data_IF_809258924251
#
_entry.id   IF_809258924251
#
_cell.length_a   1.000
_cell.length_b   1.000
_cell.length_c   1.000
_cell.angle_alpha   90.00
_cell.angle_beta   90.00
_cell.angle_gamma   90.00
#
_symmetry.space_group_name_H-M   'P 1'
#
loop_
_entity.id
_entity.type
_entity.pdbx_description
1 polymer ?
#
# COMPACT_ATOMS: atom_id res chain seq x y z
N UNK A 1 -7.68 -18.00 -14.09
CA UNK A 1 -6.83 -17.49 -12.80
C UNK A 1 -7.44 -18.75 -11.71
N UNK A 2 -6.01 -18.99 -11.13
CA UNK A 2 -6.23 -20.32 -9.97
C UNK A 2 -6.78 -19.84 -8.91
N UNK A 3 -7.58 -18.85 -8.41
CA UNK A 3 -8.53 -19.15 -7.45
C UNK A 3 -7.87 -19.17 -6.01
N UNK A 4 -6.45 -19.49 -6.17
CA UNK A 4 -5.26 -19.30 -4.88
C UNK A 4 -5.80 -18.13 -3.97
N UNK A 5 -6.25 -18.84 -2.83
CA UNK A 5 -6.11 -17.44 -1.81
C UNK A 5 -4.67 -17.25 -1.46
N UNK A 6 -4.35 -15.89 -1.44
CA UNK A 6 -2.98 -15.38 -1.45
C UNK A 6 -2.38 -14.83 -0.04
N UNK A 7 -3.24 -15.01 0.43
CA UNK A 7 -2.99 -14.30 1.94
C UNK A 7 -2.28 -12.86 2.10
N UNK A 8 -0.55 -12.53 2.97
CA UNK A 8 0.17 -11.75 3.50
C UNK A 8 1.22 -12.21 2.24
N UNK A 9 1.20 -12.60 1.24
CA UNK A 9 2.05 -13.15 0.25
C UNK A 9 1.76 -13.05 -0.67
N UNK A 10 0.70 -12.01 -1.17
CA UNK A 10 -0.09 -11.83 -2.19
C UNK A 10 0.50 -10.82 -3.45
N UNK A 11 1.16 -10.97 -4.30
CA UNK A 11 1.87 -9.64 -5.37
C UNK A 11 0.43 -8.66 -5.30
N UNK A 12 0.33 -7.72 -5.41
CA UNK A 12 -0.61 -6.98 -5.41
C UNK A 12 -0.46 -5.95 -6.69
N UNK A 13 -0.44 -6.04 -7.93
CA UNK A 13 -0.35 -5.51 -9.41
C UNK A 13 -2.26 -4.59 -9.20
N UNK A 14 -1.30 -3.27 -9.84
CA UNK A 14 -2.32 -2.63 -10.30
C UNK A 14 -2.16 -1.73 -11.90
N UNK A 15 -2.87 -1.93 -12.62
CA UNK A 15 -3.17 -2.11 -13.67
C UNK A 15 -4.58 -0.72 -14.39
N UNK A 16 -4.24 -0.04 -15.88
CA UNK A 16 -5.34 0.27 -16.16
C UNK A 16 -5.75 -0.29 -17.62
N UNK A 17 -6.70 -0.18 -17.76
CA UNK A 17 -7.69 -0.58 -18.71
C UNK A 17 -8.71 -0.03 -19.45
N UNK A 18 -9.15 0.44 -20.17
CA UNK A 18 -10.72 0.83 -20.51
C UNK A 18 -10.89 2.14 -19.81
N UNK A 19 -9.88 2.53 -19.11
CA UNK A 19 -10.47 3.68 -18.08
C UNK A 19 -10.53 3.54 -16.75
N UNK A 20 -10.66 2.13 -16.51
CA UNK A 20 -10.66 1.46 -15.20
C UNK A 20 -9.33 1.20 -14.66
N UNK A 21 -8.70 1.29 -13.33
CA UNK A 21 -7.98 1.02 -12.61
C UNK A 21 -7.81 -0.21 -11.67
N UNK A 22 -8.30 -1.46 -12.25
CA UNK A 22 -8.26 -2.85 -11.09
C UNK A 22 -6.99 -2.79 -10.70
N UNK A 23 -7.18 -3.36 -9.54
CA UNK A 23 -5.81 -4.13 -8.70
C UNK A 23 -6.22 -5.91 -8.30
N UNK A 24 -5.23 -6.66 -8.93
CA UNK A 24 -4.93 -7.71 -8.74
C UNK A 24 -4.55 -8.59 -8.11
N UNK A 25 -4.48 -9.62 -6.95
CA UNK A 25 -3.56 -10.17 -5.98
C UNK A 25 -2.87 -11.36 -7.00
N UNK A 26 -1.25 -11.59 -6.92
CA UNK A 26 -1.04 -12.94 -7.50
C UNK A 26 0.01 -13.24 -6.85
N UNK A 27 0.38 -14.63 -7.19
CA UNK A 27 1.52 -15.55 -6.84
C UNK A 27 2.89 -14.83 -7.27
N UNK A 28 3.84 -15.00 -6.67
CA UNK A 28 5.12 -14.49 -7.18
C UNK A 28 5.11 -15.17 -8.87
N UNK A 29 5.18 -16.56 -8.95
CA UNK A 29 4.80 -16.87 -10.52
C UNK A 29 4.22 -16.03 -11.63
N UNK A 30 2.55 -16.30 -10.97
CA UNK A 30 1.67 -15.32 -12.18
C UNK A 30 1.94 -13.79 -12.37
N UNK A 31 2.29 -12.91 -10.92
CA UNK A 31 2.84 -11.70 -10.92
C UNK A 31 4.13 -11.48 -12.36
N UNK A 32 5.32 -12.56 -12.15
CA UNK A 32 5.90 -12.15 -13.11
C UNK A 32 5.30 -12.82 -14.72
N UNK A 33 4.95 -13.80 -14.66
CA UNK A 33 4.17 -14.37 -16.23
C UNK A 33 3.18 -13.11 -16.83
N UNK A 34 2.75 -12.16 -15.55
CA UNK A 34 1.86 -11.28 -15.96
C UNK A 34 3.01 -9.69 -16.42
N UNK A 35 3.90 -9.37 -15.94
CA UNK A 35 4.89 -8.80 -16.19
C UNK A 35 5.58 -8.96 -17.73
N UNK A 36 5.68 -10.74 -18.32
CA UNK A 36 6.39 -10.40 -19.14
C UNK A 36 5.52 -10.89 -20.48
N UNK A 37 3.91 -11.00 -20.11
CA UNK A 37 2.80 -10.71 -21.09
C UNK A 37 2.48 -9.27 -21.54
N UNK A 38 2.63 -8.45 -20.52
CA UNK A 38 2.59 -6.67 -21.00
C UNK A 38 3.92 -5.99 -21.35
N UNK A 39 5.29 -6.58 -21.36
CA UNK A 39 6.18 -6.03 -21.59
C UNK A 39 6.09 -5.67 -23.38
N UNK A 40 5.84 -6.17 -24.11
CA UNK A 40 5.79 -5.88 -25.29
C UNK A 40 5.10 -4.13 -25.61
N UNK A 41 3.48 -4.39 -24.74
CA UNK A 41 2.82 -3.58 -25.13
C UNK A 41 3.46 -2.00 -24.01
N UNK A 42 3.86 -2.04 -23.15
CA UNK A 42 4.83 -1.05 -22.39
C UNK A 42 5.70 -0.37 -23.57
N UNK A 43 6.81 -1.59 -24.39
CA UNK A 43 7.35 -0.97 -24.94
C UNK A 43 7.10 -0.20 -26.28
N UNK A 44 6.08 -0.68 -26.80
CA UNK A 44 5.23 -0.09 -28.03
C UNK A 44 4.12 1.16 -27.65
N UNK A 45 3.84 1.61 -26.35
CA UNK A 45 3.07 2.44 -25.55
C UNK A 45 4.03 3.85 -25.63
N UNK A 46 3.69 4.87 -25.19
CA UNK A 46 4.43 6.10 -24.93
C UNK A 46 3.27 6.07 -23.49
N UNK A 47 4.48 6.74 -22.73
CA UNK A 47 3.55 7.46 -21.62
C UNK A 47 2.79 8.62 -22.01
N UNK A 48 1.30 8.21 -21.36
CA UNK A 48 0.37 9.66 -21.63
C UNK A 48 0.75 10.42 -20.47
N UNK A 49 1.73 11.51 -20.75
CA UNK A 49 1.96 12.66 -19.87
C UNK A 49 0.49 13.75 -20.15
N UNK A 50 -0.33 12.94 -19.31
CA UNK A 50 -1.67 13.86 -18.95
C UNK A 50 -2.34 14.05 -17.91
N UNK A 51 -1.60 15.17 -16.82
CA UNK A 51 -2.30 15.68 -15.81
C UNK A 51 -3.33 14.59 -14.88
N UNK A 52 -1.88 13.70 -14.24
CA UNK A 52 -2.23 13.52 -12.63
C UNK A 52 -0.98 13.34 -12.03
N UNK A 53 -0.62 15.08 -11.80
CA UNK A 53 0.35 15.22 -10.51
C UNK A 53 -1.03 15.21 -9.31
N UNK A 54 -0.99 13.37 -8.97
CA UNK A 54 -1.29 13.79 -7.65
C UNK A 54 -0.63 14.23 -6.95
N UNK A 55 -0.61 15.41 -6.16
CA UNK A 55 0.23 16.20 -5.39
C UNK A 55 0.75 14.84 -4.23
N UNK A 56 1.83 14.97 -4.31
CA UNK A 56 2.54 14.03 -3.65
C UNK A 56 1.68 13.87 -2.99
N UNK A 57 1.03 13.00 -1.90
CA UNK A 57 0.64 13.00 -0.76
C UNK A 57 1.66 12.64 -0.02
N UNK A 58 2.52 13.89 1.17
CA UNK A 58 2.81 14.05 1.73
C UNK A 58 3.31 12.50 2.03
N UNK A 59 3.92 11.76 2.30
CA UNK A 59 5.06 10.91 2.86
C UNK A 59 4.30 10.56 4.14
N UNK A 60 3.39 10.54 4.70
CA UNK A 60 3.03 10.09 6.29
C UNK A 60 4.44 9.34 6.75
N UNK A 61 4.87 10.38 7.75
CA UNK A 61 6.34 9.54 7.80
C UNK A 61 6.19 7.67 8.19
N UNK A 62 7.02 7.46 7.43
CA UNK A 62 7.27 5.69 7.53
C UNK A 62 8.12 5.69 8.75
N UNK A 63 7.06 5.37 9.78
CA UNK A 63 6.88 4.91 11.35
C UNK A 63 7.35 3.26 11.26
N UNK A 64 8.61 3.16 11.48
CA UNK A 64 9.24 1.82 11.25
C UNK A 64 8.29 0.87 11.93
N UNK A 65 8.53 -0.41 11.52
CA UNK A 65 7.59 -1.24 12.54
C UNK A 65 7.93 -1.19 13.87
N UNK A 66 8.66 -1.11 14.04
CA UNK A 66 9.13 -0.74 15.93
C UNK A 66 8.65 0.08 16.49
N UNK A 67 8.45 1.19 15.88
CA UNK A 67 7.88 2.42 16.32
C UNK A 67 6.10 1.81 16.65
N UNK A 68 5.47 1.06 15.65
CA UNK A 68 3.93 1.16 15.71
C UNK A 68 4.05 0.39 16.88
N UNK A 69 4.69 -0.57 17.62
CA UNK A 69 4.14 -1.74 18.54
C UNK A 69 4.58 -0.63 19.95
N UNK A 70 5.56 0.31 19.78
CA UNK A 70 5.75 1.56 21.34
C UNK A 70 4.40 2.41 21.15
N UNK A 71 3.99 2.83 20.18
CA UNK A 71 2.98 4.26 19.96
C UNK A 71 1.72 3.15 20.25
N UNK A 72 1.50 2.19 19.90
CA UNK A 72 0.49 1.08 20.24
C UNK A 72 -0.22 1.20 22.16
N UNK A 73 0.63 0.59 22.47
CA UNK A 73 1.44 -0.01 23.82
C UNK A 73 0.61 1.85 24.48
N UNK A 74 1.41 2.59 24.33
CA UNK A 74 0.98 4.14 24.96
C UNK A 74 -0.29 4.69 24.53
N UNK A 75 -0.98 4.39 23.37
CA UNK A 75 -1.75 4.43 23.11
C UNK A 75 -3.43 4.23 23.73
N UNK A 76 -3.14 2.58 23.71
CA UNK A 76 -3.48 1.62 25.03
C UNK A 76 -3.51 2.49 26.68
N UNK A 77 -2.37 2.34 27.16
CA UNK A 77 -2.04 3.01 28.55
C UNK A 77 -2.74 4.40 28.95
N UNK A 78 -3.18 5.01 27.41
CA UNK A 78 -3.74 6.79 27.34
C UNK A 78 -5.09 6.36 27.10
N UNK A 79 -5.79 5.65 27.01
CA UNK A 79 -7.20 5.40 26.74
C UNK A 79 -7.34 5.56 25.36
N UNK A 80 -6.40 5.36 24.13
CA UNK A 80 -6.72 5.78 22.77
C UNK A 80 -7.30 4.02 22.11
N UNK A 81 -8.51 4.05 21.40
CA UNK A 81 -8.83 3.06 20.37
C UNK A 81 -8.02 2.76 19.02
N UNK A 82 -7.05 1.84 19.20
CA UNK A 82 -5.47 1.23 18.30
C UNK A 82 -5.93 -0.13 17.76
N UNK A 83 -6.08 -0.53 16.38
CA UNK A 83 -6.36 -1.70 16.20
C UNK A 83 -5.00 -2.52 16.13
N UNK A 84 -4.83 -3.92 17.17
CA UNK A 84 -4.01 -4.94 17.16
C UNK A 84 -2.89 -4.80 15.92
N UNK A 85 -3.73 -4.78 14.32
CA UNK A 85 -2.87 -4.64 12.91
C UNK A 85 -2.98 -3.35 12.49
N UNK A 86 -1.75 -3.37 11.19
CA UNK A 86 -2.08 -2.15 10.45
C UNK A 86 -1.65 -1.11 10.88
N UNK A 87 -2.42 -0.05 10.34
CA UNK A 87 -1.76 1.64 10.47
C UNK A 87 -2.33 2.05 11.56
N UNK A 88 -1.48 2.74 12.26
CA UNK A 88 -1.53 3.67 13.71
C UNK A 88 -2.77 5.03 13.10
N UNK A 89 -4.09 5.02 13.76
CA UNK A 89 -4.58 6.62 13.77
C UNK A 89 -3.49 7.43 13.35
N UNK A 90 -4.07 8.81 12.50
CA UNK A 90 -3.39 9.55 12.71
C UNK A 90 -3.13 10.49 14.07
N UNK A 91 -4.31 10.67 14.45
CA UNK A 91 -4.41 11.38 15.72
C UNK A 91 -3.64 10.84 16.73
N UNK A 92 -3.92 9.60 16.83
CA UNK A 92 -2.29 8.80 17.82
C UNK A 92 -1.25 9.30 17.95
N UNK A 93 -0.93 9.01 16.68
CA UNK A 93 0.78 9.52 15.70
C UNK A 93 1.04 10.86 16.68
N UNK A 94 0.17 11.56 16.13
CA UNK A 94 0.19 12.89 16.82
C UNK A 94 0.35 13.52 18.06
N UNK A 95 -0.68 12.49 18.92
CA UNK A 95 -0.88 12.65 20.25
C UNK A 95 0.58 12.05 20.79
N UNK A 96 1.08 10.67 20.43
CA UNK A 96 2.34 10.49 20.92
C UNK A 96 3.64 11.66 20.64
N UNK A 97 3.47 12.11 19.29
CA UNK A 97 4.37 13.03 19.26
C UNK A 97 4.73 14.43 19.30
N UNK A 98 3.54 14.95 20.26
CA UNK A 98 2.82 15.32 21.31
C UNK A 98 3.37 15.58 22.78
N UNK A 99 4.09 13.99 23.27
CA UNK A 99 3.77 14.00 24.43
C UNK A 99 5.25 13.27 24.75
N UNK A 100 5.92 13.23 23.74
CA UNK A 100 7.58 13.02 23.55
C UNK A 100 8.01 14.35 22.58
#
# INVERSE_FOLDING_TARGET
MDGTDLGETANTLSFAFEGKEPSIDLSDDNAEAFRQIIAPYIEAGHRVTGRNTKAARKTSAKTSSANTKAIREWAQANGYDVSNRGRIPADVLQAYTAAN
#
